data_IF_479715289220
#
_entry.id   IF_479715289220
#
_cell.length_a   1.000
_cell.length_b   1.000
_cell.length_c   1.000
_cell.angle_alpha   90.00
_cell.angle_beta   90.00
_cell.angle_gamma   90.00
#
_symmetry.space_group_name_H-M   'P 1'
#
loop_
_entity.id
_entity.type
_entity.pdbx_description
1 polymer ?
#
# COMPACT_ATOMS: atom_id res chain seq x y z
N UNK A 1 1.76 -1.09 23.03
CA UNK A 1 2.66 -1.68 22.24
C UNK A 1 1.85 -1.85 21.02
N UNK A 2 3.16 -1.64 19.96
CA UNK A 2 2.67 -1.84 18.41
C UNK A 2 2.38 -3.44 18.35
N UNK A 3 2.54 -4.16 18.94
CA UNK A 3 2.19 -5.82 19.10
C UNK A 3 1.06 -5.85 19.10
N UNK A 4 0.70 -4.82 19.83
CA UNK A 4 -0.58 -5.90 21.08
C UNK A 4 -0.43 -6.46 22.29
N UNK A 5 1.36 -6.80 22.24
CA UNK A 5 1.26 -7.72 23.82
C UNK A 5 2.24 -6.69 24.57
N UNK A 6 2.82 -7.19 25.55
CA UNK A 6 3.68 -6.92 26.37
C UNK A 6 5.04 -6.67 25.72
N UNK A 7 5.42 -5.21 25.74
CA UNK A 7 6.90 -5.36 25.49
C UNK A 7 7.76 -4.13 25.93
N UNK A 8 8.76 -4.27 26.05
CA UNK A 8 10.10 -3.64 26.23
C UNK A 8 10.90 -2.60 25.49
N UNK A 9 10.81 -1.61 25.41
CA UNK A 9 11.86 -0.72 25.11
C UNK A 9 13.05 -0.57 25.44
N UNK A 10 14.03 -0.82 24.98
CA UNK A 10 15.64 -0.12 25.55
C UNK A 10 16.20 1.07 24.39
N UNK A 11 16.36 2.65 25.12
CA UNK A 11 16.97 3.45 24.62
C UNK A 11 18.25 3.39 24.84
N UNK A 12 19.29 3.63 24.16
CA UNK A 12 20.69 3.81 23.97
C UNK A 12 21.28 4.93 22.84
N UNK A 13 22.51 5.07 23.34
CA UNK A 13 23.36 5.87 21.85
C UNK A 13 23.17 5.14 20.81
N UNK A 14 23.18 5.97 19.88
CA UNK A 14 23.57 5.44 18.42
C UNK A 14 24.74 5.04 18.05
N UNK A 15 25.40 4.57 18.72
CA UNK A 15 26.59 3.94 18.19
C UNK A 15 26.65 2.10 18.09
N UNK A 16 26.78 1.78 16.75
CA UNK A 16 26.69 0.19 16.51
C UNK A 16 27.18 -0.85 17.59
N UNK A 17 28.59 -0.59 17.57
CA UNK A 17 28.49 -1.47 18.88
C UNK A 17 28.24 -1.22 20.46
N UNK A 18 27.28 -0.05 20.46
CA UNK A 18 26.30 -0.37 21.96
C UNK A 18 25.43 -1.36 21.11
N UNK A 19 24.71 -1.06 20.25
CA UNK A 19 23.20 -1.64 19.81
C UNK A 19 23.61 -3.19 19.50
N UNK A 20 25.09 -3.31 18.71
CA UNK A 20 25.17 -4.86 19.00
C UNK A 20 25.14 -5.72 20.40
N UNK A 21 26.25 -5.23 20.87
CA UNK A 21 26.33 -5.89 22.43
C UNK A 21 25.20 -6.04 23.15
N UNK A 22 24.02 -5.07 22.76
CA UNK A 22 22.64 -5.09 23.50
C UNK A 22 21.96 -6.34 23.12
N UNK A 23 21.80 -6.36 21.51
CA UNK A 23 21.36 -7.67 20.96
C UNK A 23 21.89 -8.77 21.32
N UNK A 24 23.05 -8.91 21.27
CA UNK A 24 24.10 -10.15 21.62
C UNK A 24 23.69 -10.33 23.32
N UNK A 25 23.72 -9.53 24.21
CA UNK A 25 23.17 -9.86 25.37
C UNK A 25 21.89 -10.25 25.49
N UNK A 26 20.89 -9.95 24.81
CA UNK A 26 19.69 -10.39 24.98
C UNK A 26 19.12 -11.58 24.44
N UNK A 27 20.11 -11.81 22.85
CA UNK A 27 19.94 -12.89 22.29
C UNK A 27 20.45 -14.14 23.29
N UNK A 28 21.85 -13.61 24.10
CA UNK A 28 22.39 -14.70 25.19
C UNK A 28 21.26 -14.91 26.36
N UNK A 29 20.66 -14.11 26.92
CA UNK A 29 19.25 -14.58 27.97
C UNK A 29 18.43 -15.36 26.84
N UNK A 30 18.46 -15.28 26.02
CA UNK A 30 17.12 -16.59 25.63
C UNK A 30 16.33 -15.53 24.35
N UNK A 31 16.36 -14.54 24.00
CA UNK A 31 15.78 -13.57 22.76
C UNK A 31 15.97 -14.51 21.86
N UNK A 32 15.24 -13.73 20.98
CA UNK A 32 16.01 -14.30 19.51
C UNK A 32 15.83 -12.85 18.33
N UNK A 33 16.42 -13.10 17.28
CA UNK A 33 15.92 -11.71 16.37
C UNK A 33 14.08 -11.85 15.73
N UNK A 34 13.68 -10.74 15.80
CA UNK A 34 12.65 -10.67 14.88
C UNK A 34 12.77 -10.96 13.43
N UNK A 35 11.95 -11.74 12.47
CA UNK A 35 12.02 -11.87 11.22
C UNK A 35 11.70 -10.88 10.63
N UNK A 36 11.87 -9.85 9.13
CA UNK A 36 11.47 -9.13 8.85
C UNK A 36 9.77 -9.34 8.25
N UNK A 37 9.34 -8.02 8.99
CA UNK A 37 7.51 -8.24 8.98
C UNK A 37 7.03 -8.47 10.37
N UNK A 38 7.78 -9.17 11.53
CA UNK A 38 7.14 -10.02 12.35
C UNK A 38 6.21 -8.65 13.22
N UNK A 39 7.13 -7.44 13.71
CA UNK A 39 6.46 -6.87 14.42
C UNK A 39 5.14 -5.97 13.77
N UNK A 40 4.30 -6.39 12.30
CA UNK A 40 3.41 -5.62 11.60
C UNK A 40 2.60 -7.02 11.79
N UNK A 41 3.03 -8.37 11.59
CA UNK A 41 2.43 -9.56 11.43
C UNK A 41 1.64 -9.89 13.14
N UNK A 42 2.42 -9.83 13.90
CA UNK A 42 1.82 -9.80 15.07
C UNK A 42 0.84 -8.54 15.57
N UNK A 43 1.03 -7.52 15.25
CA UNK A 43 0.03 -6.61 15.20
C UNK A 43 -1.17 -6.52 14.63
N UNK A 44 -1.23 -6.97 13.51
CA UNK A 44 -2.11 -7.56 12.12
C UNK A 44 -3.06 -8.62 12.69
N UNK A 45 -2.54 -9.76 13.76
CA UNK A 45 -2.83 -10.67 14.34
C UNK A 45 -3.59 -10.34 15.60
N UNK A 46 -3.17 -9.53 16.32
CA UNK A 46 -3.73 -8.82 17.71
C UNK A 46 -4.62 -7.93 17.54
N UNK A 47 -5.33 -7.62 16.40
CA UNK A 47 -6.40 -6.80 15.72
C UNK A 47 -5.98 -5.46 15.91
N UNK A 48 -4.39 -5.02 15.88
CA UNK A 48 -4.38 -3.55 16.28
C UNK A 48 -4.12 -3.00 14.58
N UNK A 49 -4.09 -3.65 13.64
CA UNK A 49 -3.65 -2.95 12.46
C UNK A 49 -4.97 -3.83 11.47
N UNK A 50 -5.29 -3.81 10.30
CA UNK A 50 -6.02 -4.63 9.80
C UNK A 50 -4.79 -4.56 8.20
N UNK A 51 -5.63 -5.32 7.40
CA UNK A 51 -4.59 -6.03 6.55
C UNK A 51 -3.89 -5.11 5.53
N UNK A 52 -4.94 -4.02 5.29
CA UNK A 52 -4.36 -2.94 3.95
C UNK A 52 -3.60 -1.82 4.84
N UNK A 53 -3.74 -1.76 6.13
CA UNK A 53 -3.03 -1.02 7.48
C UNK A 53 -1.52 -1.50 7.21
N UNK A 54 -1.47 -2.94 7.52
CA UNK A 54 -0.10 -3.83 7.56
C UNK A 54 0.79 -4.19 6.47
N UNK A 55 0.06 -4.09 4.91
CA UNK A 55 0.83 -3.64 3.87
C UNK A 55 1.16 -2.45 3.97
N UNK A 56 0.30 -0.61 4.07
CA UNK A 56 0.74 0.34 3.78
C UNK A 56 2.35 0.21 4.60
N UNK A 57 2.22 -0.33 5.67
CA UNK A 57 4.01 -0.52 6.46
C UNK A 57 4.94 -1.26 5.89
N UNK A 58 4.58 -1.96 5.09
CA UNK A 58 5.95 -2.00 3.78
C UNK A 58 5.83 -1.47 2.42
N UNK A 59 4.70 -0.99 2.23
CA UNK A 59 4.70 -0.17 1.15
C UNK A 59 5.41 1.33 1.64
N UNK A 60 5.83 1.92 2.81
CA UNK A 60 6.04 2.84 3.11
C UNK A 60 7.25 2.92 3.40
N UNK A 61 7.71 2.02 3.99
CA UNK A 61 9.45 1.04 3.93
C UNK A 61 9.99 1.45 2.34
N UNK A 62 8.90 0.99 1.56
CA UNK A 62 9.58 0.41 0.39
C UNK A 62 9.99 1.58 -0.62
N UNK A 63 8.81 3.06 0.18
CA UNK A 63 8.31 4.08 -0.67
C UNK A 63 9.93 4.58 -1.59
N UNK A 64 10.06 5.00 -2.61
CA UNK A 64 11.01 5.53 -3.28
C UNK A 64 10.84 6.80 -3.90
N UNK A 65 9.80 7.50 -3.89
CA UNK A 65 9.21 8.41 -4.10
C UNK A 65 8.40 9.32 -3.15
N UNK A 66 8.21 10.75 -2.87
CA UNK A 66 7.19 11.43 -2.11
C UNK A 66 5.53 10.71 -2.78
N UNK A 67 5.62 10.87 -3.60
CA UNK A 67 4.29 10.10 -3.49
C UNK A 67 3.57 9.05 -3.51
N UNK A 68 4.22 7.99 -3.62
CA UNK A 68 3.90 6.81 -3.00
C UNK A 68 4.28 6.66 -1.61
N UNK A 69 5.51 7.44 -1.00
CA UNK A 69 5.25 7.88 0.60
C UNK A 69 3.91 8.59 1.18
N UNK A 70 2.97 9.14 0.67
CA UNK A 70 2.36 9.93 0.67
C UNK A 70 0.85 9.17 1.21
N UNK A 71 1.11 7.83 -0.31
CA UNK A 71 -0.28 7.17 -0.58
C UNK A 71 -0.22 5.82 0.19
N UNK A 72 0.97 5.61 0.94
CA UNK A 72 1.36 4.83 1.98
C UNK A 72 1.08 4.98 3.65
N UNK A 73 1.29 6.56 3.70
CA UNK A 73 1.10 6.82 5.05
C UNK A 73 -0.75 7.42 4.90
N UNK A 74 -1.40 7.55 3.75
CA UNK A 74 -2.72 7.65 3.64
C UNK A 74 -3.64 5.97 4.16
N UNK A 75 -3.26 4.90 3.30
CA UNK A 75 -3.69 3.94 3.69
C UNK A 75 -3.29 3.31 5.25
N UNK A 76 -1.60 3.70 5.94
CA UNK A 76 -2.03 3.61 7.28
C UNK A 76 -2.38 3.92 8.57
N UNK A 77 -3.25 5.33 7.71
CA UNK A 77 -4.22 5.67 8.36
C UNK A 77 -5.36 5.22 9.00
N UNK A 78 -5.58 4.32 7.71
CA UNK A 78 -7.13 3.56 7.29
C UNK A 78 -7.92 4.13 6.78
N UNK A 79 -7.42 4.66 5.43
CA UNK A 79 -7.84 5.54 4.09
C UNK A 79 -8.61 4.53 3.26
N UNK A 80 -8.47 3.38 3.37
CA UNK A 80 -9.10 1.93 2.90
C UNK A 80 -10.08 1.75 3.23
N UNK A 81 -9.85 1.03 4.84
CA UNK A 81 -10.86 0.46 5.52
C UNK A 81 -11.98 1.04 6.14
N UNK A 82 -12.01 2.59 6.29
CA UNK A 82 -13.23 3.02 5.86
C UNK A 82 -14.31 2.75 5.08
N UNK A 83 -13.99 2.86 3.83
CA UNK A 83 -14.44 2.70 2.51
C UNK A 83 -15.19 1.18 2.38
N UNK A 84 -13.93 -0.15 2.81
CA UNK A 84 -14.44 -1.09 2.62
C UNK A 84 -15.44 -1.50 4.11
N UNK A 85 -15.17 -1.00 4.87
CA UNK A 85 -16.09 -1.36 5.98
C UNK A 85 -17.51 -1.14 5.75
N UNK A 86 -17.58 0.80 5.26
CA UNK A 86 -19.07 1.00 4.71
C UNK A 86 -19.26 0.08 3.54
N UNK A 87 -18.77 -0.49 2.51
CA UNK A 87 -19.22 -1.19 1.41
C UNK A 87 -19.23 -2.36 2.14
N UNK A 88 -18.85 -3.36 3.00
CA UNK A 88 -19.61 -4.59 3.51
C UNK A 88 -20.52 -4.43 4.56
N UNK A 89 -20.81 -3.18 5.25
CA UNK A 89 -22.00 -2.82 5.65
C UNK A 89 -23.55 -2.98 4.78
N UNK A 90 -22.75 -2.14 3.59
CA UNK A 90 -23.85 -1.87 2.91
C UNK A 90 -24.41 -3.83 1.80
N UNK A 91 -22.99 -4.35 1.59
CA UNK A 91 -23.46 -5.88 1.32
C UNK A 91 -24.11 -6.76 2.76
N UNK A 92 -24.06 -6.23 3.75
CA UNK A 92 -24.47 -7.17 4.85
C UNK A 92 -26.09 -7.05 5.04
N UNK A 93 -26.46 -5.28 4.77
CA UNK A 93 -28.22 -5.02 4.70
C UNK A 93 -28.55 -5.38 3.42
N UNK A 94 -27.72 -5.70 2.39
CA UNK A 94 -28.72 -6.69 1.05
C UNK A 94 -28.77 -7.68 1.57
N UNK A 95 -27.79 -8.14 2.05
CA UNK A 95 -28.14 -9.45 2.09
C UNK A 95 -29.41 -10.15 3.25
N UNK A 96 -29.40 -9.21 4.06
CA UNK A 96 -30.59 -9.26 5.01
C UNK A 96 -31.44 -9.16 4.72
N UNK A 97 -31.73 -8.20 3.60
CA UNK A 97 -33.17 -7.76 3.02
C UNK A 97 -33.48 -9.12 2.12
N UNK A 98 -32.48 -9.76 1.34
CA UNK A 98 -32.90 -11.22 0.46
C UNK A 98 -33.15 -11.74 1.58
N UNK A 99 -32.60 -12.15 2.24
CA UNK A 99 -33.11 -13.38 3.20
C UNK A 99 -34.52 -13.19 4.00
N UNK A 100 -35.25 -11.91 4.39
CA UNK A 100 -36.25 -12.04 4.51
C UNK A 100 -36.93 -11.58 3.46
N UNK A 101 -36.78 -11.33 2.62
CA UNK A 101 -37.71 -11.83 1.17
C UNK A 101 -37.85 -13.18 1.19
N UNK A 102 -36.81 -14.01 1.27
CA UNK A 102 -37.07 -15.20 1.11
C UNK A 102 -37.62 -16.21 2.10
N UNK A 103 -37.71 -15.30 3.48
CA UNK A 103 -37.90 -16.06 4.46
C UNK A 103 -39.85 -16.37 4.66
N UNK A 104 -39.95 -15.00 3.66
CA UNK A 104 -41.27 -14.70 4.10
C UNK A 104 -42.43 -14.60 2.93
N UNK A 105 -41.55 -15.57 1.67
CA UNK A 105 -41.96 -15.37 0.14
C UNK A 105 -42.98 -16.12 0.19
N UNK A 106 -43.48 -17.02 0.97
CA UNK A 106 -44.84 -17.70 0.80
C UNK A 106 -45.98 -16.93 1.59
N UNK A 107 -45.87 -15.73 2.30
CA UNK A 107 -46.83 -14.50 2.78
C UNK A 107 -46.96 -13.71 1.52
N UNK A 108 -48.18 -13.08 0.52
CA UNK A 108 -48.40 -12.19 -0.11
C UNK A 108 -47.56 -10.45 0.71
N UNK A 109 -46.54 -10.56 1.01
CA UNK A 109 -45.85 -9.60 1.34
C UNK A 109 -44.99 -9.23 1.09
N UNK A 110 -44.61 -8.15 0.39
CA UNK A 110 -43.77 -7.58 -0.18
C UNK A 110 -43.20 -6.80 0.26
N UNK A 111 -41.57 -7.37 1.14
CA UNK A 111 -40.76 -6.93 2.43
C UNK A 111 -40.19 -5.91 1.31
N UNK A 112 -39.42 -5.98 0.01
CA UNK A 112 -38.83 -4.85 -0.37
C UNK A 112 -39.03 -4.51 -1.78
N UNK A 113 -39.01 -3.10 -1.90
CA UNK A 113 -39.26 -2.83 -3.12
C UNK A 113 -37.74 -3.11 -3.90
N UNK A 114 -38.43 -4.40 -4.96
CA UNK A 114 -37.35 -4.65 -5.98
C UNK A 114 -36.90 -3.26 -6.73
N UNK A 115 -37.15 -2.23 -7.04
CA UNK A 115 -36.74 -1.17 -7.99
C UNK A 115 -35.67 -0.77 -7.07
N UNK A 116 -35.83 -0.65 -5.49
CA UNK A 116 -34.86 0.17 -4.75
C UNK A 116 -33.71 -0.99 -4.48
N UNK A 117 -34.21 -1.88 -4.10
CA UNK A 117 -33.15 -3.34 -4.32
C UNK A 117 -31.94 -3.29 -5.31
N UNK A 118 -32.44 -3.43 -6.71
CA UNK A 118 -31.99 -3.13 -8.14
C UNK A 118 -30.73 -2.04 -7.97
N UNK A 119 -31.13 -0.79 -7.33
CA UNK A 119 -30.49 0.67 -7.44
C UNK A 119 -29.79 0.15 -6.47
N UNK A 120 -29.69 0.01 -4.69
CA UNK A 120 -28.81 -0.51 -4.34
C UNK A 120 -27.93 -1.43 -4.98
N UNK A 121 -27.84 -2.62 -5.51
CA UNK A 121 -26.90 -3.08 -6.33
C UNK A 121 -26.46 -2.64 -7.12
N UNK A 122 -27.17 -1.76 -7.85
CA UNK A 122 -26.42 -1.05 -8.73
C UNK A 122 -25.03 0.38 -8.35
N UNK A 123 -25.46 0.76 -7.05
CA UNK A 123 -24.43 1.72 -6.78
C UNK A 123 -23.59 0.95 -6.01
N UNK A 124 -23.99 -0.20 -5.59
CA UNK A 124 -22.17 -1.10 -4.68
C UNK A 124 -21.61 -1.46 -6.01
N UNK A 125 -21.99 -1.76 -7.23
CA UNK A 125 -21.31 -2.06 -7.88
C UNK A 125 -20.41 -0.99 -8.84
N UNK A 126 -21.09 0.08 -9.28
CA UNK A 126 -20.75 1.51 -9.46
C UNK A 126 -19.30 1.60 -8.26
N UNK A 127 -19.30 1.24 -6.88
CA UNK A 127 -18.66 1.73 -5.91
C UNK A 127 -17.56 0.64 -6.29
N UNK A 128 -17.43 -0.35 -6.22
CA UNK A 128 -16.53 -1.54 -6.51
C UNK A 128 -15.77 -0.84 -8.08
N UNK A 129 -16.47 -1.04 -9.12
CA UNK A 129 -15.75 0.07 -10.06
C UNK A 129 -14.76 0.80 -10.14
N UNK A 130 -15.30 1.88 -9.29
CA UNK A 130 -14.30 3.33 -8.57
C UNK A 130 -13.51 2.64 -7.75
N UNK A 131 -13.30 2.06 -7.30
CA UNK A 131 -12.32 1.28 -6.14
C UNK A 131 -11.20 0.95 -7.23
N UNK A 132 -11.91 -0.68 -8.00
CA UNK A 132 -10.84 -1.06 -8.87
C UNK A 132 -10.41 -0.26 -10.29
N UNK A 133 -10.73 1.23 -10.48
CA UNK A 133 -10.33 1.63 -11.70
C UNK A 133 -9.37 2.59 -10.53
N UNK A 134 -9.14 2.98 -9.33
CA UNK A 134 -8.01 3.58 -8.62
C UNK A 134 -7.50 2.97 -8.45
N UNK A 135 -6.95 1.49 -8.38
CA UNK A 135 -6.02 0.86 -8.67
C UNK A 135 -4.88 0.75 -9.27
N UNK A 136 -5.03 1.33 -10.34
CA UNK A 136 -4.44 0.92 -11.66
C UNK A 136 -3.19 2.42 -11.72
N UNK A 137 -3.92 3.88 -10.81
CA UNK A 137 -3.36 5.00 -10.55
C UNK A 137 -2.53 4.65 -9.19
N UNK A 138 -2.86 3.70 -8.38
CA UNK A 138 -2.34 3.60 -7.24
C UNK A 138 -1.42 2.82 -7.46
N UNK A 139 -1.07 2.05 -7.99
CA UNK A 139 0.32 0.73 -8.57
C UNK A 139 1.13 2.15 -9.31
N UNK A 140 0.61 2.96 -10.09
CA UNK A 140 1.64 3.49 -11.23
C UNK A 140 2.04 4.65 -9.93
N UNK A 141 1.34 4.97 -8.93
CA UNK A 141 2.22 5.88 -8.18
C UNK A 141 3.09 5.29 -6.99
N UNK A 142 2.90 3.74 -6.68
CA UNK A 142 3.95 2.79 -5.82
C UNK A 142 4.85 2.52 -6.37
N UNK A 143 4.86 1.98 -7.73
CA UNK A 143 5.78 1.04 -8.44
C UNK A 143 6.46 2.01 -9.58
N UNK A 144 6.30 3.21 -9.71
CA UNK A 144 6.58 3.99 -10.89
C UNK A 144 6.00 3.23 -12.09
N UNK A 145 6.74 4.42 -13.37
CA UNK A 145 5.69 3.74 -14.62
C UNK A 145 7.54 3.59 -15.44
N UNK A 146 7.68 2.39 -15.97
CA UNK A 146 8.88 2.23 -16.40
C UNK A 146 9.23 3.16 -18.32
N UNK A 147 9.90 3.69 -18.28
CA UNK A 147 9.88 5.06 -19.36
C UNK A 147 11.61 4.85 -19.74
N UNK A 148 11.23 4.26 -21.23
CA UNK A 148 12.49 4.10 -21.77
C UNK A 148 13.12 5.10 -22.73
N UNK A 149 14.11 6.05 -22.68
CA UNK A 149 14.33 7.14 -23.89
C UNK A 149 15.30 6.40 -25.11
N UNK A 150 14.68 6.11 -26.03
CA UNK A 150 15.56 6.00 -27.32
C UNK A 150 15.64 6.73 -28.30
N UNK A 151 16.47 6.44 -29.36
CA UNK A 151 17.09 7.17 -30.07
C UNK A 151 18.51 7.27 -30.62
N UNK A 152 18.77 8.07 -31.60
CA UNK A 152 20.22 7.90 -32.56
C UNK A 152 21.25 8.63 -30.98
N UNK A 153 22.61 8.35 -31.58
CA UNK A 153 23.64 9.36 -30.62
C UNK A 153 23.27 10.34 -30.89
N UNK A 154 23.72 11.00 -30.21
CA UNK A 154 23.56 12.72 -29.87
C UNK A 154 22.83 13.48 -30.30
N UNK A 155 20.85 13.24 -29.69
CA UNK A 155 20.08 13.89 -30.01
C UNK A 155 19.58 14.16 -28.88
N UNK A 156 20.41 14.06 -28.19
CA UNK A 156 19.77 14.77 -26.63
C UNK A 156 19.14 14.16 -25.56
N UNK A 157 19.04 12.68 -25.67
CA UNK A 157 18.84 11.76 -24.65
C UNK A 157 19.13 11.82 -23.11
N UNK A 158 20.19 12.09 -23.23
CA UNK A 158 21.16 12.54 -21.40
C UNK A 158 20.97 13.97 -21.24
N UNK A 159 20.43 14.72 -21.76
CA UNK A 159 20.40 16.08 -21.58
C UNK A 159 18.39 16.46 -21.25
N UNK A 160 17.56 15.54 -21.96
CA UNK A 160 16.77 15.47 -21.56
C UNK A 160 16.01 14.86 -20.26
N UNK A 161 16.98 13.60 -20.30
CA UNK A 161 17.13 12.74 -19.03
C UNK A 161 17.29 13.64 -17.79
N UNK A 162 18.75 14.46 -17.45
CA UNK A 162 19.06 15.26 -16.85
C UNK A 162 17.99 16.26 -16.70
N UNK A 163 17.15 16.79 -17.76
CA UNK A 163 16.04 17.51 -17.14
C UNK A 163 15.08 17.31 -16.53
N UNK A 164 14.51 16.04 -16.43
CA UNK A 164 13.36 15.52 -16.48
C UNK A 164 13.82 15.30 -14.73
N UNK A 165 14.86 15.04 -14.41
CA UNK A 165 15.54 14.43 -13.10
C UNK A 165 15.32 15.54 -12.52
N UNK A 166 15.89 17.00 -13.07
CA UNK A 166 16.56 18.00 -12.24
C UNK A 166 17.84 17.89 -12.01
N UNK A 167 18.32 16.96 -12.47
CA UNK A 167 19.95 16.53 -11.19
C UNK A 167 20.62 16.18 -12.89
N UNK A 168 22.32 16.68 -13.25
CA UNK A 168 23.37 16.30 -13.34
C UNK A 168 24.15 14.74 -13.40
N UNK A 169 22.87 13.97 -13.54
CA UNK A 169 23.44 12.21 -13.32
C UNK A 169 23.85 11.58 -14.49
N UNK A 170 23.60 11.96 -15.78
CA UNK A 170 23.58 11.43 -17.22
C UNK A 170 25.22 11.74 -17.63
N UNK A 171 26.17 11.71 -17.99
CA UNK A 171 27.04 12.29 -19.13
C UNK A 171 26.55 12.58 -20.11
N UNK A 172 26.50 14.04 -20.72
CA UNK A 172 26.55 14.84 -21.52
C UNK A 172 27.99 15.45 -22.10
N UNK A 173 27.77 14.78 -23.68
CA UNK A 173 29.13 14.86 -24.22
C UNK A 173 28.65 14.54 -26.16
N UNK A 174 29.24 15.55 -26.52
CA UNK A 174 28.90 15.68 -28.34
C UNK A 174 29.55 14.60 -28.78
N UNK A 175 30.51 13.29 -28.37
CA UNK A 175 30.91 12.25 -28.59
C UNK A 175 30.08 11.47 -28.62
N UNK A 176 29.58 10.74 -29.61
CA UNK A 176 29.22 9.22 -29.71
C UNK A 176 29.52 8.11 -28.97
N UNK A 177 27.93 7.82 -28.20
CA UNK A 177 28.60 6.47 -27.46
C UNK A 177 28.84 6.61 -25.59
N UNK A 178 28.66 7.92 -25.17
CA UNK A 178 29.36 7.98 -23.67
C UNK A 178 28.36 7.62 -23.13
N UNK A 179 27.10 7.41 -23.59
CA UNK A 179 26.29 6.26 -22.76
C UNK A 179 25.80 5.08 -22.81
N UNK A 180 26.36 4.17 -22.44
CA UNK A 180 26.23 2.54 -23.28
C UNK A 180 25.65 1.99 -21.86
N UNK A 181 25.61 2.48 -20.71
CA UNK A 181 24.61 2.05 -19.14
C UNK A 181 22.95 2.68 -19.41
N UNK A 182 22.68 1.38 -18.56
CA UNK A 182 21.37 2.00 -18.07
C UNK A 182 20.94 2.63 -17.39
N UNK A 183 20.73 3.66 -16.93
CA UNK A 183 20.14 4.51 -16.00
C UNK A 183 18.50 4.60 -15.32
N UNK A 184 19.14 3.36 -14.32
CA UNK A 184 17.13 3.27 -13.51
C UNK A 184 17.30 4.31 -12.76
N UNK A 185 16.27 5.19 -12.70
CA UNK A 185 15.61 6.01 -11.92
C UNK A 185 14.26 5.80 -11.47
N UNK A 186 13.77 6.03 -10.74
CA UNK A 186 12.02 6.00 -9.17
C UNK A 186 11.61 7.41 -9.25
#
# INVERSE_FOLDING_TARGET
SYTGENSVEISCHGSSYIVSEILRLLTAAGGRMAQPGEFTIRAYLAGKLDLSQAEAVADMIASSSRAAHALASTQMRGGYSEELESLREKLLNLTSLLELELDFSEEDVEFADRTALRATMQRIAAEIDRLRSSFALGNAIREGVAVAIAGAPNVGKSTLLNRLLNEERAMVSEIAGTTRDGIEEC
#
